data_IF_468092770023
#
_entry.id   IF_468092770023
#
_cell.length_a   1.000
_cell.length_b   1.000
_cell.length_c   1.000
_cell.angle_alpha   90.00
_cell.angle_beta   90.00
_cell.angle_gamma   90.00
#
_symmetry.space_group_name_H-M   'P 1'
#
loop_
_entity.id
_entity.type
_entity.pdbx_description
1 polymer ?
#
# COMPACT_ATOMS: atom_id res chain seq x y z
N UNK A 1 -15.99 -29.08 18.97
CA UNK A 1 -15.39 -28.34 19.62
C UNK A 1 -13.70 -28.35 19.11
N UNK A 2 -13.29 -29.47 18.19
CA UNK A 2 -11.88 -29.35 17.50
C UNK A 2 -12.19 -28.55 16.82
N UNK A 3 -13.01 -28.74 15.66
CA UNK A 3 -13.17 -27.99 14.34
C UNK A 3 -13.33 -25.86 14.25
N UNK A 4 -14.01 -25.84 15.92
CA UNK A 4 -14.01 -24.48 16.05
C UNK A 4 -12.34 -23.92 16.49
N UNK A 5 -11.77 -24.51 17.84
CA UNK A 5 -10.77 -23.97 17.82
C UNK A 5 -9.54 -24.01 16.68
N UNK A 6 -9.44 -24.94 15.58
CA UNK A 6 -8.83 -24.90 14.44
C UNK A 6 -9.03 -23.68 13.69
N UNK A 7 -10.21 -23.10 13.28
CA UNK A 7 -10.66 -22.32 12.89
C UNK A 7 -9.40 -20.94 13.65
N UNK A 8 -10.01 -20.11 14.89
CA UNK A 8 -9.24 -19.31 15.59
C UNK A 8 -7.75 -19.31 15.76
N UNK A 9 -7.02 -21.17 15.60
CA UNK A 9 -5.88 -20.61 15.66
C UNK A 9 -5.17 -19.94 14.04
N UNK A 10 -5.94 -20.44 13.00
CA UNK A 10 -5.74 -19.97 12.05
C UNK A 10 -6.01 -18.27 11.28
N UNK A 11 -7.14 -18.56 12.11
CA UNK A 11 -7.35 -16.68 11.99
C UNK A 11 -5.79 -16.12 12.60
N UNK A 12 -5.92 -16.34 14.10
CA UNK A 12 -4.53 -15.87 14.62
C UNK A 12 -3.15 -15.77 13.69
N UNK A 13 -2.73 -16.96 13.21
CA UNK A 13 -1.57 -16.78 12.48
C UNK A 13 -1.72 -15.70 11.03
N UNK A 14 -3.05 -15.69 10.40
CA UNK A 14 -2.96 -14.99 9.30
C UNK A 14 -3.20 -13.78 9.94
N UNK A 15 -3.71 -13.20 10.97
CA UNK A 15 -3.22 -11.78 11.83
C UNK A 15 -2.22 -11.50 12.14
N UNK A 16 -1.09 -12.45 12.71
CA UNK A 16 0.28 -12.45 12.67
C UNK A 16 1.09 -11.84 11.41
N UNK A 17 0.86 -12.60 10.07
CA UNK A 17 1.20 -12.96 9.04
C UNK A 17 1.23 -10.87 8.58
N UNK A 18 -0.05 -10.84 8.47
CA UNK A 18 -0.69 -9.51 7.94
C UNK A 18 0.09 -8.39 8.94
N UNK A 19 0.09 -8.59 10.27
CA UNK A 19 0.35 -7.34 10.94
C UNK A 19 2.18 -7.54 10.95
N UNK A 20 2.96 -8.40 11.14
CA UNK A 20 4.44 -8.32 10.83
C UNK A 20 4.55 -8.03 9.28
N UNK A 21 3.99 -8.53 8.39
CA UNK A 21 3.96 -7.79 6.85
C UNK A 21 3.71 -6.00 6.77
N UNK A 22 2.69 -5.71 7.55
CA UNK A 22 2.74 -4.23 7.73
C UNK A 22 3.92 -3.51 8.33
N UNK A 23 4.04 -3.79 9.75
CA UNK A 23 5.60 -3.97 10.47
C UNK A 23 6.61 -3.79 9.38
N UNK A 24 6.72 -4.31 9.03
CA UNK A 24 8.02 -4.64 8.02
C UNK A 24 7.74 -3.73 7.04
N UNK A 25 6.80 -3.19 6.44
CA UNK A 25 6.69 -1.98 5.95
C UNK A 25 6.51 -0.59 6.03
N UNK A 26 6.42 -0.29 7.46
CA UNK A 26 6.15 0.77 8.36
C UNK A 26 7.41 0.97 9.03
N UNK A 27 8.11 -0.17 9.15
CA UNK A 27 9.72 0.05 9.86
C UNK A 27 10.29 0.88 8.66
N UNK A 28 10.72 1.96 9.69
CA UNK A 28 11.52 2.89 9.30
C UNK A 28 11.24 3.76 7.68
N UNK A 29 10.05 3.95 7.62
CA UNK A 29 9.59 4.32 5.93
C UNK A 29 9.50 5.27 6.20
N UNK A 30 10.13 6.38 6.63
CA UNK A 30 10.77 7.85 6.61
C UNK A 30 11.87 8.22 7.07
N UNK A 31 13.31 6.90 6.65
CA UNK A 31 14.37 6.64 7.05
C UNK A 31 15.12 7.39 5.88
N UNK A 32 14.58 7.33 4.62
CA UNK A 32 15.10 7.88 3.36
C UNK A 32 14.49 9.26 3.25
N UNK A 33 15.35 9.82 2.42
CA UNK A 33 14.92 11.52 2.12
C UNK A 33 13.99 10.80 0.52
N UNK A 34 13.07 12.25 0.28
CA UNK A 34 12.29 11.87 -0.79
C UNK A 34 13.13 11.79 -1.93
N UNK A 35 13.22 11.01 -2.84
CA UNK A 35 13.67 11.42 -4.25
C UNK A 35 12.98 11.92 -4.83
N UNK A 36 13.21 12.74 -6.65
CA UNK A 36 12.81 13.18 -7.17
C UNK A 36 11.44 12.69 -7.60
N UNK A 37 11.22 11.74 -8.20
CA UNK A 37 9.72 11.09 -8.11
C UNK A 37 8.57 11.33 -7.51
N UNK A 38 9.22 11.00 -6.42
CA UNK A 38 8.53 11.00 -4.97
C UNK A 38 7.88 12.26 -4.76
N UNK A 39 9.13 13.80 -5.03
CA UNK A 39 8.96 14.76 -4.87
C UNK A 39 7.61 15.77 -5.81
N UNK A 40 7.62 15.04 -7.24
CA UNK A 40 6.66 15.23 -7.92
C UNK A 40 5.44 14.67 -7.66
N UNK A 41 4.91 13.24 -7.06
CA UNK A 41 3.89 13.30 -6.94
C UNK A 41 3.71 14.09 -5.50
N UNK A 42 4.48 14.18 -4.56
CA UNK A 42 4.25 15.45 -3.81
C UNK A 42 3.39 16.70 -3.99
N UNK A 43 4.28 17.30 -4.92
CA UNK A 43 4.00 18.62 -5.86
C UNK A 43 2.24 18.37 -6.20
N UNK A 44 2.54 17.81 -6.55
CA UNK A 44 1.17 17.39 -8.05
C UNK A 44 -0.25 16.99 -6.89
N UNK A 45 0.38 16.21 -5.85
CA UNK A 45 -1.18 16.11 -4.98
C UNK A 45 -1.15 17.45 -3.78
N UNK A 46 -0.60 18.40 -3.99
CA UNK A 46 -0.94 19.40 -2.33
C UNK A 46 -2.22 20.11 -3.16
N UNK A 47 -3.11 19.95 -1.95
CA UNK A 47 -4.43 20.43 -1.62
C UNK A 47 -4.56 22.03 -2.85
N UNK A 48 -3.98 22.65 -2.06
CA UNK A 48 -3.91 24.24 -3.00
C UNK A 48 -3.80 24.00 -4.21
N UNK A 49 -3.67 23.46 -4.69
CA UNK A 49 -3.16 23.26 -6.13
C UNK A 49 -4.50 23.16 -7.21
N UNK A 50 -4.65 23.79 -8.62
CA UNK A 50 -6.08 24.03 -8.98
C UNK A 50 -6.19 22.29 -9.41
N UNK A 51 -7.13 21.64 -9.40
CA UNK A 51 -7.37 20.36 -9.76
C UNK A 51 -6.85 20.12 -10.95
N UNK A 52 -7.90 20.53 -12.00
CA UNK A 52 -7.73 20.84 -13.56
C UNK A 52 -6.33 20.78 -13.60
N UNK A 53 -5.78 21.89 -13.65
CA UNK A 53 -4.11 21.68 -13.76
C UNK A 53 -3.19 21.13 -13.76
N UNK A 54 -3.57 20.18 -11.96
CA UNK A 54 -2.50 18.95 -12.12
C UNK A 54 -2.89 18.36 -12.67
N UNK A 55 -4.15 17.63 -13.22
CA UNK A 55 -4.49 16.89 -13.48
C UNK A 55 -4.07 16.63 -14.96
N UNK A 56 -3.80 18.09 -15.48
CA UNK A 56 -3.04 18.51 -17.27
C UNK A 56 -1.79 17.84 -17.43
N UNK A 57 -1.08 18.41 -16.15
CA UNK A 57 0.16 18.26 -15.90
C UNK A 57 1.17 16.68 -15.77
N UNK A 58 0.09 15.63 -14.70
CA UNK A 58 -0.14 14.56 -14.72
C UNK A 58 -0.44 13.86 -15.94
N UNK A 59 -1.14 13.94 -16.83
CA UNK A 59 -0.84 13.61 -18.15
C UNK A 59 0.09 13.77 -18.73
N UNK A 60 0.94 14.64 -18.95
CA UNK A 60 1.51 15.44 -19.78
C UNK A 60 2.96 14.44 -19.74
N UNK A 61 3.06 14.13 -17.95
CA UNK A 61 4.54 13.51 -17.42
C UNK A 61 4.05 11.84 -17.24
N UNK A 62 3.16 11.74 -17.67
CA UNK A 62 2.53 10.03 -17.81
C UNK A 62 2.38 9.34 -16.25
N UNK A 63 1.93 10.00 -15.55
CA UNK A 63 1.76 9.56 -14.23
C UNK A 63 0.76 9.31 -13.97
N UNK A 64 0.51 7.65 -12.95
CA UNK A 64 -0.83 7.54 -12.89
C UNK A 64 -2.11 8.52 -11.91
N UNK A 65 -3.02 8.96 -12.72
CA UNK A 65 -3.89 9.87 -12.40
C UNK A 65 -5.03 9.68 -10.95
N UNK A 66 -5.03 8.36 -10.87
CA UNK A 66 -5.79 7.36 -10.00
C UNK A 66 -5.09 7.71 -8.76
N UNK A 67 -3.82 7.50 -8.83
CA UNK A 67 -2.86 7.85 -7.00
C UNK A 67 -2.52 9.01 -7.02
N UNK A 68 -2.54 9.92 -7.70
CA UNK A 68 -2.21 11.12 -7.42
C UNK A 68 -3.88 12.01 -7.14
N UNK A 69 -4.74 11.80 -7.47
CA UNK A 69 -5.89 11.88 -6.65
C UNK A 69 -6.33 11.19 -5.23
N UNK A 70 -5.75 10.03 -5.30
CA UNK A 70 -6.57 9.57 -4.19
C UNK A 70 -5.08 10.47 -2.92
N UNK A 71 -4.35 10.40 -3.30
CA UNK A 71 -3.14 11.29 -2.75
C UNK A 71 -3.13 12.90 -2.41
N UNK A 72 -3.99 13.52 -3.10
CA UNK A 72 -4.51 14.78 -2.71
C UNK A 72 -5.75 14.64 -1.49
N UNK A 73 -6.53 13.59 -1.81
CA UNK A 73 -7.66 13.42 -0.99
C UNK A 73 -7.00 13.23 0.64
N UNK A 74 -6.28 12.09 0.60
CA UNK A 74 -5.46 11.67 1.64
C UNK A 74 -4.59 12.91 2.01
N UNK A 75 -4.03 14.17 1.29
CA UNK A 75 -3.42 15.15 2.10
C UNK A 75 -4.55 16.18 2.35
N UNK A 76 -5.60 16.28 1.92
CA UNK A 76 -6.98 16.97 2.59
C UNK A 76 -7.10 16.57 4.03
N UNK A 77 -7.36 15.27 4.22
CA UNK A 77 -7.83 14.38 5.54
C UNK A 77 -6.56 14.23 6.69
N UNK A 78 -5.23 14.43 6.32
CA UNK A 78 -4.43 13.90 7.20
C UNK A 78 -3.46 14.83 7.15
N UNK A 79 -3.31 16.23 6.28
CA UNK A 79 -2.37 17.14 6.23
C UNK A 79 -1.41 16.92 4.95
N UNK A 80 -0.87 17.98 4.41
CA UNK A 80 -0.22 18.61 3.60
C UNK A 80 1.41 18.18 3.98
N UNK A 81 2.00 17.02 4.54
CA UNK A 81 3.35 16.73 5.07
C UNK A 81 4.03 15.50 4.14
N UNK A 82 5.52 15.67 4.25
CA UNK A 82 6.20 14.73 3.19
C UNK A 82 6.43 13.60 4.05
N UNK A 83 6.36 13.50 5.42
CA UNK A 83 6.40 12.18 6.39
C UNK A 83 4.72 11.82 6.63
N UNK A 84 3.78 12.10 6.00
CA UNK A 84 2.66 11.56 6.31
C UNK A 84 2.33 10.98 5.00
N UNK A 85 2.67 11.28 4.04
CA UNK A 85 2.48 10.98 2.31
C UNK A 85 2.49 9.78 2.21
N UNK A 86 4.20 9.20 2.64
CA UNK A 86 3.66 7.84 2.80
C UNK A 86 3.24 6.80 3.58
N UNK A 87 2.54 7.11 4.28
CA UNK A 87 1.63 6.26 5.35
C UNK A 87 0.43 6.00 4.21
N UNK A 88 0.05 6.27 3.00
CA UNK A 88 -0.91 5.94 2.16
C UNK A 88 -0.78 4.70 1.32
N UNK A 89 0.73 5.01 0.73
CA UNK A 89 1.21 3.66 0.38
C UNK A 89 1.08 2.32 1.26
N UNK A 90 1.63 2.78 2.59
CA UNK A 90 1.66 1.70 3.37
C UNK A 90 0.33 0.72 3.82
N UNK A 91 -0.58 1.51 3.92
CA UNK A 91 -2.46 1.58 3.78
C UNK A 91 -2.73 0.57 2.73
N UNK A 92 -2.21 1.04 1.61
CA UNK A 92 -2.42 0.33 0.05
C UNK A 92 -2.00 -0.96 0.12
N UNK A 93 -0.36 -1.22 0.46
CA UNK A 93 0.68 -2.70 0.83
C UNK A 93 -0.19 -3.35 1.75
N UNK A 94 -0.59 -2.62 2.73
CA UNK A 94 -1.57 -3.61 3.91
C UNK A 94 -2.53 -4.07 3.48
N UNK A 95 -3.28 -3.27 2.24
CA UNK A 95 -4.66 -3.83 1.49
C UNK A 95 -4.21 -5.16 0.69
N UNK A 96 -3.71 -4.61 -0.10
CA UNK A 96 -3.01 -5.96 -1.06
C UNK A 96 -2.55 -6.79 -0.66
N UNK A 97 -1.98 -6.95 0.75
CA UNK A 97 -1.77 -8.32 1.51
C UNK A 97 -3.13 -9.14 1.67
N UNK A 98 -4.02 -8.31 1.82
CA UNK A 98 -5.75 -8.49 2.23
C UNK A 98 -6.19 -9.51 1.19
N UNK A 99 -6.31 -8.62 -0.11
CA UNK A 99 -6.44 -8.58 -1.14
C UNK A 99 -6.29 -10.02 -1.75
N UNK A 100 -4.83 -10.30 -1.91
CA UNK A 100 -4.19 -11.39 -2.40
C UNK A 100 -4.72 -12.90 -1.93
N UNK A 101 -4.53 -12.08 -0.04
CA UNK A 101 -5.12 -13.41 0.70
C UNK A 101 -6.56 -14.16 0.01
N UNK A 102 -7.23 -13.40 -0.07
CA UNK A 102 -8.64 -13.08 -0.34
C UNK A 102 -8.55 -14.00 -1.68
N UNK A 103 -8.55 -13.46 -2.51
CA UNK A 103 -8.05 -14.29 -4.17
C UNK A 103 -7.64 -15.18 -4.16
N UNK A 104 -6.58 -15.72 -3.77
CA UNK A 104 -5.83 -16.92 -3.64
C UNK A 104 -7.24 -17.64 -2.86
N UNK A 105 -6.83 -17.40 -1.45
CA UNK A 105 -7.97 -18.49 -0.92
C UNK A 105 -9.22 -18.58 -1.67
N UNK A 106 -9.96 -17.61 -2.49
CA UNK A 106 -10.92 -17.97 -3.47
C UNK A 106 -10.54 -19.76 -4.25
N UNK A 107 -9.81 -19.14 -4.80
CA UNK A 107 -9.06 -19.87 -6.41
C UNK A 107 -8.38 -21.28 -5.83
N UNK A 108 -7.95 -21.88 -4.48
CA UNK A 108 -7.12 -22.16 -4.17
C UNK A 108 -7.29 -22.85 -2.40
N UNK A 109 -6.50 -23.27 -1.79
CA UNK A 109 -6.83 -24.37 -0.88
C UNK A 109 -5.99 -23.21 0.51
N UNK A 110 -6.90 -22.59 1.74
CA UNK A 110 -6.44 -22.13 2.66
C UNK A 110 -4.51 -22.46 2.81
N UNK A 111 -4.32 -23.87 2.38
CA UNK A 111 -2.48 -23.91 2.40
C UNK A 111 -1.88 -23.00 1.82
N UNK A 112 -2.19 -22.98 0.43
CA UNK A 112 -1.45 -22.41 -0.81
C UNK A 112 -1.97 -20.69 -0.81
N UNK A 113 -3.05 -20.33 0.26
CA UNK A 113 -3.21 -18.98 0.38
C UNK A 113 -2.54 -18.24 1.24
N UNK A 114 -2.65 -19.06 2.74
CA UNK A 114 -1.43 -18.39 3.53
C UNK A 114 0.26 -18.52 3.39
N UNK A 115 0.26 -19.87 2.33
CA UNK A 115 1.73 -19.62 1.96
C UNK A 115 2.27 -18.46 1.24
N UNK A 116 0.94 -18.15 0.42
CA UNK A 116 1.02 -17.21 -1.03
C UNK A 116 0.97 -15.48 0.19
N UNK A 117 0.19 -15.13 0.84
CA UNK A 117 0.62 -14.31 1.26
C UNK A 117 1.49 -14.32 2.56
N UNK A 118 2.62 -15.28 2.91
CA UNK A 118 3.75 -15.15 3.96
C UNK A 118 4.60 -14.91 2.74
N UNK A 119 4.34 -14.83 1.76
CA UNK A 119 5.91 -15.08 0.68
C UNK A 119 5.47 -13.47 0.12
N UNK A 120 4.69 -13.00 0.03
CA UNK A 120 4.05 -11.83 -0.60
C UNK A 120 4.42 -10.36 0.59
N UNK A 121 4.22 -11.19 1.78
CA UNK A 121 4.61 -10.38 2.92
C UNK A 121 6.44 -10.09 3.07
N UNK A 122 6.88 -11.07 3.05
CA UNK A 122 8.06 -10.95 2.72
C UNK A 122 9.08 -10.79 1.41
N UNK A 123 8.41 -10.55 0.84
CA UNK A 123 8.51 -9.93 -0.50
C UNK A 123 9.60 -8.23 -0.45
N UNK A 124 11.12 -8.27 -0.78
CA UNK A 124 11.26 -7.45 -0.49
C UNK A 124 11.39 -5.93 -1.60
N UNK A 125 10.84 -6.66 -2.46
CA UNK A 125 10.45 -5.53 -3.48
C UNK A 125 9.38 -4.53 -3.21
N UNK A 126 8.05 -6.27 -2.96
CA UNK A 126 6.93 -5.21 -2.46
C UNK A 126 6.81 -4.18 -1.07
N UNK A 127 8.27 -4.59 -0.07
CA UNK A 127 8.45 -4.03 0.98
C UNK A 127 8.74 -2.93 0.53
N UNK A 128 9.80 -2.91 -0.56
CA UNK A 128 10.47 -1.49 -0.45
C UNK A 128 9.37 -0.76 -1.40
N UNK A 129 8.83 -1.00 -2.26
CA UNK A 129 7.41 -0.23 -2.79
C UNK A 129 6.16 0.46 -2.42
N UNK A 130 6.36 -0.11 -0.86
CA UNK A 130 5.26 0.19 0.26
C UNK A 130 5.98 1.75 0.43
N UNK A 131 7.04 1.95 0.60
CA UNK A 131 8.22 3.14 1.35
C UNK A 131 8.33 3.93 0.10
N UNK A 132 7.97 4.04 -0.81
CA UNK A 132 7.99 5.05 -1.92
C UNK A 132 6.56 5.64 -2.16
N UNK A 133 7.00 6.85 -2.04
CA UNK A 133 5.37 7.77 -2.43
C UNK A 133 4.80 7.45 -4.43
N UNK A 134 5.08 6.66 -4.49
CA UNK A 134 4.90 5.85 -6.04
C UNK A 134 2.85 5.35 -5.99
N UNK A 135 2.58 4.73 -7.34
CA UNK A 135 1.77 4.73 -7.87
C UNK A 135 1.62 2.77 -7.84
N UNK A 136 2.91 1.89 -6.92
CA UNK A 136 3.21 0.86 -8.01
C UNK A 136 2.68 -0.32 -6.49
N UNK A 137 2.41 0.22 -5.77
CA UNK A 137 1.10 -0.20 -4.21
C UNK A 137 -0.79 -0.30 -4.99
N UNK A 138 -0.37 0.75 -5.43
CA UNK A 138 -1.98 0.58 -6.29
C UNK A 138 -2.22 -0.24 -7.50
N UNK A 139 -1.35 -0.37 -8.37
CA UNK A 139 -1.26 -0.67 -8.80
C UNK A 139 -0.93 -2.23 -9.24
N UNK A 140 -0.50 -2.41 -7.83
CA UNK A 140 -0.87 -4.07 -7.47
C UNK A 140 -2.06 -4.44 -6.61
N UNK A 141 -2.70 -3.57 -6.52
CA UNK A 141 -4.30 -3.56 -5.75
C UNK A 141 -4.85 -4.18 -7.02
N UNK A 142 -5.11 -3.38 -8.40
CA UNK A 142 -5.58 -3.35 -9.26
C UNK A 142 -5.82 -4.49 -10.34
#
# INVERSE_FOLDING_TARGET
MKTFFKNEKKKFYLALIIFFGSFLRGYNINFNDFWSDEMVSFYLSNPDNNFIESIKLIFKINLMVTFEVILKYFHLVFGYDIYVSRYLNLILSTLSILFFYKLTKNNSNNKIATLGILLLSLNIFHIRYAMELRSYTLSFLM
#
